data_IF_283868063575
#
_entry.id   IF_283868063575
#
_cell.length_a   1.000
_cell.length_b   1.000
_cell.length_c   1.000
_cell.angle_alpha   90.00
_cell.angle_beta   90.00
_cell.angle_gamma   90.00
#
_symmetry.space_group_name_H-M   'P 1'
#
loop_
_entity.id
_entity.type
_entity.pdbx_description
1 polymer ?
#
# COMPACT_ATOMS: atom_id res chain seq x y z
N UNK A 1 7.24 -1.42 -26.83
CA UNK A 1 6.25 -2.00 -26.77
C UNK A 1 5.75 -1.79 -24.79
N UNK A 2 6.43 -2.81 -24.52
CA UNK A 2 6.14 -2.83 -23.07
C UNK A 2 6.40 -1.90 -22.03
N UNK A 3 7.39 -1.25 -22.25
CA UNK A 3 7.57 0.13 -21.51
C UNK A 3 6.34 1.36 -22.02
N UNK A 4 5.80 1.43 -23.05
CA UNK A 4 5.09 2.34 -23.26
C UNK A 4 3.64 2.31 -22.82
N UNK A 5 3.10 1.06 -22.61
CA UNK A 5 1.74 1.11 -21.59
C UNK A 5 1.92 1.34 -20.45
N UNK A 6 3.38 1.62 -19.49
CA UNK A 6 3.14 1.50 -18.29
C UNK A 6 3.69 3.51 -18.28
N UNK A 7 4.30 3.55 -19.30
CA UNK A 7 4.58 5.18 -19.30
C UNK A 7 3.23 5.81 -19.57
N UNK A 8 2.18 5.59 -20.88
CA UNK A 8 1.19 6.31 -20.73
C UNK A 8 -0.15 5.90 -19.92
N UNK A 9 0.04 4.96 -18.79
CA UNK A 9 -0.55 4.77 -17.41
C UNK A 9 0.14 6.15 -17.00
N UNK A 10 1.24 6.02 -16.27
CA UNK A 10 1.70 7.55 -15.92
C UNK A 10 1.75 8.88 -16.52
N UNK A 11 2.01 8.94 -17.55
CA UNK A 11 1.24 10.19 -17.91
C UNK A 11 -0.02 10.92 -17.98
N UNK A 12 -1.14 9.55 -18.26
CA UNK A 12 -2.67 9.70 -17.89
C UNK A 12 -2.74 10.31 -16.61
N UNK A 13 -2.04 10.03 -15.44
CA UNK A 13 -2.43 10.10 -14.21
C UNK A 13 -1.77 11.24 -13.78
N UNK A 14 -0.65 11.56 -14.55
CA UNK A 14 0.33 12.81 -14.53
C UNK A 14 -1.03 13.88 -15.10
N UNK A 15 -1.05 14.01 -16.04
CA UNK A 15 -2.17 15.12 -16.91
C UNK A 15 -3.11 15.31 -15.85
N UNK A 16 -3.78 14.51 -15.23
CA UNK A 16 -5.05 14.80 -14.42
C UNK A 16 -4.93 14.79 -13.21
N UNK A 17 -3.47 14.83 -12.61
CA UNK A 17 -3.34 15.63 -11.05
C UNK A 17 -3.16 16.75 -11.02
N UNK A 18 -3.89 17.84 -9.90
CA UNK A 18 -2.97 19.23 -9.81
C UNK A 18 -1.73 19.17 -9.91
N UNK A 19 -0.56 20.04 -10.65
CA UNK A 19 0.49 20.70 -10.50
C UNK A 19 0.94 20.81 -9.20
N UNK A 20 0.52 21.40 -8.31
CA UNK A 20 0.26 21.97 -7.10
C UNK A 20 0.53 20.24 -5.88
N UNK A 21 0.14 19.09 -6.19
CA UNK A 21 0.41 18.15 -5.74
C UNK A 21 2.48 17.50 -5.83
N UNK A 22 2.57 18.01 -6.59
CA UNK A 22 4.62 17.94 -6.61
C UNK A 22 4.41 15.90 -7.02
N UNK A 23 4.30 15.53 -7.91
CA UNK A 23 4.21 13.97 -7.77
C UNK A 23 5.44 14.21 -8.44
N UNK A 24 6.26 13.15 -7.46
CA UNK A 24 8.07 12.87 -8.00
C UNK A 24 8.22 11.79 -8.54
N UNK A 25 7.13 10.50 -8.18
CA UNK A 25 7.20 9.33 -9.05
C UNK A 25 6.07 8.60 -9.03
N UNK A 26 5.99 7.57 -10.20
CA UNK A 26 4.71 6.34 -10.14
C UNK A 26 5.28 5.62 -10.10
N UNK A 27 4.77 4.48 -9.28
CA UNK A 27 5.61 3.25 -8.96
C UNK A 27 4.18 1.95 -9.27
N UNK A 28 4.74 0.96 -9.84
CA UNK A 28 3.76 -0.30 -9.83
C UNK A 28 4.04 -1.29 -8.84
N UNK A 29 3.44 -1.18 -7.86
CA UNK A 29 3.63 -2.12 -6.74
C UNK A 29 2.34 -3.46 -6.48
N UNK A 30 2.67 -4.17 -6.94
CA UNK A 30 1.70 -5.93 -7.47
C UNK A 30 0.44 -4.83 -8.27
N UNK A 31 -1.23 -5.09 -7.99
CA UNK A 31 -1.89 -4.68 -8.55
C UNK A 31 -2.53 -2.95 -8.48
N UNK A 32 -1.44 -2.90 -7.30
CA UNK A 32 -1.73 -1.16 -7.10
C UNK A 32 -0.59 -0.39 -7.40
N UNK A 33 -1.31 1.08 -8.16
CA UNK A 33 -0.36 2.10 -8.49
C UNK A 33 -0.05 2.88 -7.40
N UNK A 34 1.53 2.84 -7.04
CA UNK A 34 1.61 3.88 -6.36
C UNK A 34 1.86 5.13 -6.65
N UNK A 35 1.37 6.39 -5.81
CA UNK A 35 1.92 7.76 -6.39
C UNK A 35 2.63 8.17 -5.07
N UNK A 36 3.76 8.78 -5.72
CA UNK A 36 4.99 9.39 -4.20
C UNK A 36 4.24 11.07 -4.96
N UNK A 37 4.25 11.87 -3.81
CA UNK A 37 3.91 13.39 -3.77
C UNK A 37 5.12 14.32 -2.67
N UNK A 38 5.26 15.07 -2.66
CA UNK A 38 5.81 16.39 -2.02
C UNK A 38 4.49 16.72 -0.56
N UNK A 39 3.57 16.97 -1.23
CA UNK A 39 2.34 17.47 -0.83
C UNK A 39 1.04 16.47 -0.89
N UNK A 40 0.89 15.21 -0.11
CA UNK A 40 0.52 14.27 -0.24
C UNK A 40 -1.20 15.33 0.70
N UNK A 41 -1.08 16.00 1.68
CA UNK A 41 -2.64 17.05 1.59
C UNK A 41 -3.11 17.43 0.51
N UNK A 42 -2.75 17.46 -0.70
CA UNK A 42 -3.86 18.15 -1.61
C UNK A 42 -4.38 16.63 -2.43
N UNK A 43 -3.53 16.38 -2.62
CA UNK A 43 -4.05 14.83 -3.16
C UNK A 43 -5.51 13.81 -2.35
N UNK A 44 -5.15 13.72 -0.56
CA UNK A 44 -5.76 13.36 0.11
C UNK A 44 -7.24 14.34 0.20
N UNK A 45 -7.52 15.54 0.07
CA UNK A 45 -8.22 16.47 0.04
C UNK A 45 -8.88 15.85 -0.75
N UNK A 46 -8.57 16.34 -2.13
CA UNK A 46 -9.25 15.76 -3.47
C UNK A 46 -9.79 14.38 -3.68
N UNK A 47 -10.25 13.52 -2.23
CA UNK A 47 -10.59 12.33 -2.69
C UNK A 47 -11.20 11.82 -3.44
N UNK A 48 -12.43 12.67 -4.23
CA UNK A 48 -13.38 12.15 -5.50
C UNK A 48 -11.82 12.52 -6.68
N UNK A 49 -11.30 12.76 -6.89
CA UNK A 49 -10.38 12.54 -8.13
C UNK A 49 -9.65 12.04 -8.20
N UNK A 50 -9.09 11.11 -6.80
CA UNK A 50 -8.76 10.20 -6.89
C UNK A 50 -9.73 8.83 -7.26
N UNK A 51 -10.72 8.85 -6.61
CA UNK A 51 -11.75 8.05 -6.72
C UNK A 51 -12.11 8.08 -8.29
N UNK A 52 -12.18 9.44 -9.31
CA UNK A 52 -12.37 9.04 -10.60
C UNK A 52 -12.03 8.53 -11.16
N UNK A 53 -9.86 9.04 -11.05
CA UNK A 53 -9.56 8.75 -11.62
C UNK A 53 -8.82 6.94 -11.50
N UNK A 54 -8.96 6.30 -10.38
CA UNK A 54 -9.33 4.66 -10.03
C UNK A 54 -10.08 3.70 -10.40
N UNK A 55 -11.30 5.12 -10.83
CA UNK A 55 -12.38 4.04 -11.35
C UNK A 55 -12.37 4.03 -13.05
N UNK A 56 -11.92 4.98 -13.28
CA UNK A 56 -11.05 5.36 -14.77
C UNK A 56 -10.15 4.35 -15.63
N UNK A 57 -8.93 4.18 -14.65
CA UNK A 57 -8.07 3.76 -14.99
C UNK A 57 -8.27 1.76 -14.43
N UNK A 58 -9.22 1.74 -13.43
CA UNK A 58 -9.81 0.41 -13.17
C UNK A 58 -8.35 -0.53 -12.25
N UNK A 59 -7.58 0.62 -11.60
CA UNK A 59 -6.70 0.19 -10.96
C UNK A 59 -6.55 1.13 -9.62
N UNK A 60 -6.47 0.37 -8.39
CA UNK A 60 -6.36 1.02 -6.95
C UNK A 60 -5.03 2.07 -7.26
N UNK A 61 -5.10 3.06 -6.47
CA UNK A 61 -4.42 3.96 -6.35
C UNK A 61 -3.96 4.01 -4.76
N UNK A 62 -2.76 3.99 -4.61
CA UNK A 62 -1.97 4.68 -3.22
C UNK A 62 -1.33 5.54 -2.93
N UNK A 63 -1.18 6.63 -1.94
CA UNK A 63 -0.52 7.89 -2.11
C UNK A 63 -0.31 7.37 -0.91
N UNK A 64 1.56 7.80 -1.20
CA UNK A 64 2.68 8.19 -0.49
C UNK A 64 3.62 9.20 -0.24
N UNK A 65 4.15 10.05 0.84
CA UNK A 65 4.51 10.58 0.70
C UNK A 65 6.24 10.62 0.22
N UNK A 66 6.74 11.59 -0.38
CA UNK A 66 7.75 11.15 -0.87
C UNK A 66 8.85 11.50 0.35
N UNK A 67 9.90 10.59 0.45
CA UNK A 67 11.05 10.64 1.48
C UNK A 67 11.40 11.96 2.21
N UNK A 68 11.49 13.06 1.38
CA UNK A 68 11.53 14.43 1.92
C UNK A 68 10.86 15.29 2.75
N UNK A 69 9.28 15.18 2.36
CA UNK A 69 8.41 15.35 3.45
C UNK A 69 8.22 14.14 4.32
N UNK A 70 8.63 13.64 5.26
CA UNK A 70 8.62 12.65 6.14
C UNK A 70 8.95 13.43 7.14
N UNK A 71 7.92 13.75 8.44
CA UNK A 71 8.57 14.17 9.71
C UNK A 71 9.65 12.81 10.26
N UNK A 72 10.52 13.58 10.95
CA UNK A 72 11.25 12.39 12.15
C UNK A 72 10.57 11.69 12.63
N UNK A 73 10.88 10.27 12.89
CA UNK A 73 10.18 9.25 13.62
C UNK A 73 9.43 9.62 15.09
N UNK A 74 10.71 10.45 16.07
CA UNK A 74 10.53 10.79 17.32
C UNK A 74 9.20 11.87 17.45
N UNK A 75 9.25 12.80 16.79
CA UNK A 75 8.06 13.87 16.31
C UNK A 75 6.64 13.10 16.02
N UNK A 76 6.69 12.30 15.26
CA UNK A 76 5.82 11.34 14.58
C UNK A 76 5.39 10.64 15.52
N UNK A 77 5.72 9.81 16.62
CA UNK A 77 5.26 8.88 17.66
C UNK A 77 4.60 10.52 18.40
N UNK A 78 5.32 11.41 19.03
CA UNK A 78 4.46 12.06 20.08
C UNK A 78 2.88 12.55 19.07
N UNK A 79 2.86 13.00 18.02
CA UNK A 79 1.79 13.77 16.52
C UNK A 79 0.88 12.04 16.61
N UNK A 80 1.53 10.81 16.70
CA UNK A 80 0.47 10.08 16.30
C UNK A 80 -0.15 9.72 18.05
N UNK A 81 0.38 10.22 18.96
CA UNK A 81 0.07 9.71 19.92
C UNK A 81 -1.03 11.41 20.40
N UNK A 82 -1.11 12.19 19.81
CA UNK A 82 -2.14 13.19 20.39
C UNK A 82 -3.02 13.06 19.32
N UNK A 83 -3.32 12.40 17.95
CA UNK A 83 -4.05 12.41 17.17
C UNK A 83 -5.15 10.90 17.52
N UNK A 84 -4.05 10.17 17.37
CA UNK A 84 -5.12 8.87 18.56
C UNK A 84 -5.45 8.95 19.31
N UNK A 85 -6.76 8.38 19.44
CA UNK A 85 -6.99 8.49 21.14
C UNK A 85 -6.64 7.27 22.22
N UNK A 86 -6.61 7.23 23.43
CA UNK A 86 -5.86 6.62 24.13
C UNK A 86 -6.42 5.04 24.36
N UNK A 87 -8.38 5.43 24.01
CA UNK A 87 -8.85 3.90 24.03
C UNK A 87 -8.69 2.91 22.55
N UNK A 88 -7.46 3.63 22.01
CA UNK A 88 -7.08 2.62 20.63
C UNK A 88 -6.12 1.44 21.07
N UNK A 89 -5.52 1.87 22.46
CA UNK A 89 -4.54 1.07 23.36
C UNK A 89 -3.18 0.57 22.15
N UNK A 90 -2.87 1.30 21.80
CA UNK A 90 -1.32 1.19 20.51
C UNK A 90 -0.35 0.75 21.59
N UNK A 91 0.04 -0.29 20.87
CA UNK A 91 1.16 -1.80 21.57
C UNK A 91 2.32 -1.04 20.95
N UNK A 92 2.53 -0.69 19.29
CA UNK A 92 4.03 -0.63 18.69
C UNK A 92 3.62 0.32 17.44
N UNK A 93 4.79 0.85 17.25
CA UNK A 93 5.12 1.93 16.25
C UNK A 93 6.18 1.23 15.50
N UNK A 94 6.33 1.39 14.15
CA UNK A 94 7.42 1.03 13.23
C UNK A 94 7.22 1.50 12.16
N UNK A 95 8.63 2.23 11.70
CA UNK A 95 8.56 3.23 10.64
C UNK A 95 9.10 2.13 9.50
N UNK A 96 8.84 2.07 8.27
CA UNK A 96 8.99 1.68 7.38
C UNK A 96 9.51 2.61 6.23
N UNK A 97 10.97 3.01 6.05
CA UNK A 97 11.55 3.82 5.48
C UNK A 97 11.69 3.99 3.47
N UNK A 98 11.34 2.54 3.73
CA UNK A 98 11.26 1.67 1.95
C UNK A 98 10.16 2.49 1.25
N UNK A 99 8.85 1.73 2.48
CA UNK A 99 7.76 2.04 1.56
C UNK A 99 7.34 3.51 2.46
N UNK A 100 7.31 4.58 2.60
CA UNK A 100 7.29 5.38 3.12
C UNK A 100 5.90 5.07 4.54
N UNK A 101 5.76 4.56 5.14
CA UNK A 101 4.76 3.67 5.79
C UNK A 101 5.10 4.04 7.57
N UNK A 102 4.10 4.20 8.49
CA UNK A 102 4.28 4.08 9.79
C UNK A 102 3.30 3.04 10.00
N UNK A 103 3.89 2.07 10.62
CA UNK A 103 2.91 0.81 11.35
C UNK A 103 2.53 0.92 12.26
N UNK A 104 1.08 0.91 12.37
CA UNK A 104 0.91 1.28 14.03
C UNK A 104 -0.48 -0.09 14.50
N UNK A 105 0.46 -0.25 15.67
CA UNK A 105 -0.48 -2.10 15.78
C UNK A 105 -1.31 -1.30 17.36
N UNK A 106 -2.59 -1.93 16.66
CA UNK A 106 -3.31 -1.31 18.28
C UNK A 106 -4.52 -2.08 18.79
N UNK A 107 -4.31 -2.75 19.79
CA UNK A 107 -5.51 -3.43 20.05
C UNK A 107 -7.27 -3.19 19.18
N UNK A 108 -7.69 -1.87 19.12
CA UNK A 108 -8.83 -1.29 18.75
C UNK A 108 -8.45 -0.96 17.45
N UNK A 109 -8.16 -1.24 16.44
CA UNK A 109 -7.95 -0.66 15.03
C UNK A 109 -8.76 0.37 14.57
N UNK A 110 -9.84 0.01 14.79
CA UNK A 110 -10.60 1.08 14.36
C UNK A 110 -10.92 2.87 14.96
N UNK A 111 -10.20 2.38 16.12
CA UNK A 111 -10.14 4.06 16.80
C UNK A 111 -8.78 4.69 15.96
N UNK A 112 -7.75 3.90 15.68
CA UNK A 112 -6.70 4.26 14.83
C UNK A 112 -6.94 4.68 13.66
N UNK A 113 -7.94 4.40 12.53
CA UNK A 113 -8.50 4.49 11.43
C UNK A 113 -9.79 5.94 11.45
N UNK A 114 -10.28 5.94 12.35
CA UNK A 114 -11.56 6.37 12.85
C UNK A 114 -12.52 6.83 11.53
N UNK A 115 -13.38 7.30 11.96
CA UNK A 115 -15.09 7.18 11.26
C UNK A 115 -14.69 7.48 9.90
N UNK A 116 -14.57 7.00 8.59
CA UNK A 116 -14.42 7.53 7.58
C UNK A 116 -12.74 7.50 7.38
N UNK A 117 -12.29 7.30 8.18
CA UNK A 117 -10.71 7.37 7.37
C UNK A 117 -10.36 8.88 8.19
N UNK A 118 -10.69 9.32 8.79
CA UNK A 118 -10.31 10.32 9.13
C UNK A 118 -9.04 10.65 9.96
N UNK A 119 -9.18 9.82 11.05
CA UNK A 119 -7.83 10.59 11.59
C UNK A 119 -6.61 9.18 10.93
N UNK A 120 -6.47 8.49 10.49
CA UNK A 120 -5.68 8.01 9.36
C UNK A 120 -5.25 9.06 8.54
N UNK A 121 -6.12 9.93 7.79
CA UNK A 121 -5.90 10.94 6.90
C UNK A 121 -5.22 12.22 7.80
N UNK A 122 -5.47 12.48 8.93
CA UNK A 122 -4.77 13.33 9.99
C UNK A 122 -3.32 13.30 10.33
N UNK A 123 -3.29 11.53 10.50
CA UNK A 123 -2.13 11.60 10.63
C UNK A 123 -0.83 11.80 9.28
N UNK A 124 -1.56 11.23 8.04
CA UNK A 124 -0.92 11.42 6.63
C UNK A 124 -0.73 13.20 6.61
N UNK A 125 -1.47 13.80 7.53
CA UNK A 125 -1.44 15.78 7.09
C UNK A 125 -0.31 15.77 7.89
N UNK A 126 -0.11 15.45 9.32
CA UNK A 126 0.55 15.80 10.19
C UNK A 126 2.09 15.43 10.19
N UNK A 127 2.28 13.94 9.69
CA UNK A 127 3.27 13.55 9.55
C UNK A 127 3.88 13.02 8.26
N UNK A 128 3.21 13.26 7.30
CA UNK A 128 3.35 12.57 6.04
C UNK A 128 3.77 11.13 5.69
N UNK A 129 3.58 10.34 7.01
CA UNK A 129 3.56 8.60 6.96
C UNK A 129 2.15 8.47 6.69
N UNK A 130 2.32 7.47 5.50
CA UNK A 130 1.56 6.46 5.36
C UNK A 130 0.88 5.29 6.07
N UNK A 131 -0.10 5.80 7.08
CA UNK A 131 -0.28 4.76 8.12
C UNK A 131 -1.01 3.56 7.92
N UNK A 132 -0.01 2.38 8.26
CA UNK A 132 -0.35 1.11 7.64
C UNK A 132 -0.91 0.52 9.41
N UNK A 133 -2.36 -0.11 9.79
CA UNK A 133 -2.72 -0.39 11.06
C UNK A 133 -3.36 -1.67 10.97
N UNK A 134 -2.27 -2.23 12.03
CA UNK A 134 -2.13 -3.90 12.75
C UNK A 134 -3.13 -3.87 13.47
N UNK A 135 -4.09 -5.03 13.63
CA UNK A 135 -4.36 -5.65 14.84
C UNK A 135 -3.17 -6.23 15.73
N UNK A 136 -3.40 -6.12 17.00
CA UNK A 136 -2.75 -6.74 18.16
C UNK A 136 -3.38 -7.88 18.16
N UNK A 137 -2.73 -9.16 18.38
CA UNK A 137 -3.22 -10.32 18.09
C UNK A 137 -3.38 -10.71 19.52
N UNK A 138 -4.80 -10.95 19.72
CA UNK A 138 -5.75 -11.42 21.15
C UNK A 138 -4.85 -12.23 21.82
N UNK A 139 -3.97 -12.97 21.30
CA UNK A 139 -2.84 -14.15 22.12
C UNK A 139 -1.93 -13.53 21.51
N UNK A 140 -0.45 -14.07 22.47
CA UNK A 140 0.52 -13.59 22.16
C UNK A 140 0.79 -14.96 21.60
N UNK A 141 1.56 -14.68 20.31
CA UNK A 141 2.56 -15.90 19.89
C UNK A 141 3.71 -15.68 19.15
N UNK A 142 4.68 -16.53 19.31
CA UNK A 142 5.59 -15.93 18.82
C UNK A 142 5.99 -16.11 17.53
N UNK A 143 5.30 -17.29 16.97
CA UNK A 143 5.62 -17.44 15.75
C UNK A 143 5.04 -16.07 14.75
N UNK A 144 3.94 -15.19 14.99
CA UNK A 144 3.28 -14.48 14.69
C UNK A 144 4.45 -13.19 14.73
N UNK A 145 5.13 -13.10 15.78
CA UNK A 145 5.86 -12.42 16.42
C UNK A 145 7.48 -12.54 15.57
N UNK A 146 7.96 -13.68 15.18
CA UNK A 146 8.82 -13.70 13.94
C UNK A 146 8.40 -13.62 12.89
N UNK A 147 7.58 -13.89 12.24
CA UNK A 147 7.03 -13.30 10.98
C UNK A 147 7.00 -11.79 10.45
N UNK A 148 6.17 -11.26 11.76
CA UNK A 148 6.12 -9.83 11.68
C UNK A 148 7.73 -9.15 11.60
N UNK A 149 8.61 -9.89 12.32
CA UNK A 149 10.33 -9.22 11.98
C UNK A 149 10.84 -9.75 11.18
N UNK A 150 10.39 -10.68 10.57
CA UNK A 150 11.08 -11.29 9.11
C UNK A 150 10.30 -10.30 7.91
N UNK A 151 9.23 -9.71 8.47
CA UNK A 151 8.93 -9.11 7.30
C UNK A 151 9.20 -7.43 7.23
N UNK A 152 9.35 -6.58 8.82
CA UNK A 152 10.24 -5.63 9.11
C UNK A 152 11.36 -5.90 7.87
N UNK A 153 11.89 -6.46 8.73
CA UNK A 153 13.26 -6.71 7.70
C UNK A 153 13.67 -7.03 6.39
N UNK A 154 12.84 -7.48 5.83
CA UNK A 154 12.52 -8.05 4.19
C UNK A 154 11.66 -7.04 3.67
N UNK A 155 11.68 -5.91 3.65
CA UNK A 155 10.69 -4.96 3.33
C UNK A 155 11.42 -4.07 1.85
N UNK A 156 12.90 -4.02 1.78
CA UNK A 156 13.31 -3.68 0.48
C UNK A 156 13.19 -4.74 -0.83
N UNK A 157 13.20 -6.25 -0.35
CA UNK A 157 13.19 -7.25 -1.43
C UNK A 157 11.81 -7.22 -1.64
N UNK A 158 10.90 -7.37 -0.75
CA UNK A 158 9.34 -7.51 -0.73
C UNK A 158 9.22 -6.47 -1.71
N UNK A 159 9.56 -5.15 -1.51
CA UNK A 159 9.08 -3.56 -2.57
C UNK A 159 9.89 -3.98 -4.24
N UNK A 160 11.01 -4.66 -4.07
CA UNK A 160 11.05 -5.10 -5.19
C UNK A 160 10.57 -6.15 -5.95
N UNK A 161 10.27 -7.27 -5.25
CA UNK A 161 9.50 -8.38 -5.85
C UNK A 161 7.59 -7.77 -5.86
N UNK A 162 7.11 -6.89 -5.69
CA UNK A 162 5.89 -6.48 -5.23
C UNK A 162 5.83 -5.42 -6.77
N UNK A 163 7.09 -4.57 -6.91
CA UNK A 163 7.32 -3.52 -8.68
C UNK A 163 7.27 -4.61 -9.54
N UNK A 164 7.84 -5.92 -9.24
CA UNK A 164 7.90 -7.03 -10.58
C UNK A 164 7.49 -7.11 -10.51
N UNK A 165 6.10 -7.41 -9.74
CA UNK A 165 5.12 -8.32 -9.99
C UNK A 165 3.56 -7.43 -10.35
N UNK A 166 3.97 -5.88 -10.06
CA UNK A 166 3.35 -5.27 -10.79
C UNK A 166 3.29 -4.60 -12.01
N UNK A 167 4.86 -4.70 -12.53
CA UNK A 167 5.10 -4.83 -13.92
C UNK A 167 4.29 -6.01 -14.86
N UNK A 168 4.44 -7.26 -14.46
CA UNK A 168 4.06 -8.30 -14.74
C UNK A 168 2.48 -8.09 -15.26
N UNK A 169 1.84 -7.71 -13.89
CA UNK A 169 0.17 -7.42 -14.00
C UNK A 169 -0.38 -6.28 -14.51
N UNK A 170 0.44 -5.08 -15.04
CA UNK A 170 -0.04 -4.06 -15.61
C UNK A 170 0.47 -3.90 -17.30
N UNK A 171 1.28 -4.43 -17.68
CA UNK A 171 2.01 -4.99 -18.90
C UNK A 171 1.38 -6.29 -19.25
N UNK A 172 0.92 -6.61 -18.69
CA UNK A 172 0.59 -8.02 -19.55
C UNK A 172 1.22 -8.49 -19.53
N UNK A 173 1.14 -10.28 -19.92
CA UNK A 173 1.72 -11.38 -20.16
C UNK A 173 1.67 -12.19 -21.50
N UNK A 174 2.35 -10.81 -22.39
CA UNK A 174 2.68 -11.66 -23.68
C UNK A 174 3.07 -13.25 -24.04
N UNK A 175 2.65 -13.74 -23.95
CA UNK A 175 3.54 -15.84 -24.16
C UNK A 175 3.18 -15.78 -25.38
N UNK A 176 4.26 -16.25 -26.76
CA UNK A 176 4.16 -16.54 -27.97
C UNK A 176 3.59 -17.69 -28.06
N UNK A 177 3.04 -18.32 -27.46
CA UNK A 177 2.15 -19.53 -27.58
C UNK A 177 1.14 -19.86 -26.29
N UNK A 178 -0.09 -20.22 -27.00
CA UNK A 178 -1.05 -20.49 -26.39
C UNK A 178 -1.22 -21.40 -25.07
N UNK A 179 -1.03 -21.03 -23.90
CA UNK A 179 -0.78 -21.91 -22.84
C UNK A 179 -1.85 -21.67 -21.90
N UNK A 180 -2.13 -23.25 -20.81
CA UNK A 180 -3.51 -22.30 -19.74
C UNK A 180 -2.22 -23.44 -18.43
N UNK A 181 -2.75 -22.58 -17.39
CA UNK A 181 -2.07 -23.27 -16.29
C UNK A 181 -3.33 -23.17 -14.96
N UNK A 182 -2.94 -24.26 -14.19
CA UNK A 182 -3.90 -24.15 -12.88
C UNK A 182 -2.87 -24.61 -12.19
N UNK A 183 -3.51 -23.28 -10.91
CA UNK A 183 -1.86 -23.05 -10.14
C UNK A 183 -3.12 -23.81 -8.59
N UNK A 184 -2.44 -24.90 -7.76
CA UNK A 184 -3.67 -24.86 -6.60
C UNK A 184 -2.52 -23.94 -5.74
N UNK A 185 -3.76 -23.27 -4.94
CA UNK A 185 -3.31 -22.25 -3.91
C UNK A 185 -3.68 -22.48 -2.71
N UNK A 186 -4.25 -23.91 -2.33
CA UNK A 186 -4.67 -24.57 -1.09
C UNK A 186 -5.21 -26.01 -1.31
N UNK A 187 -5.67 -26.32 0.19
CA UNK A 187 -6.36 -27.87 -0.08
C UNK A 187 -5.40 -29.20 -0.36
N UNK A 188 -4.23 -29.22 -0.29
CA UNK A 188 -3.30 -30.29 0.01
C UNK A 188 -3.14 -31.05 1.05
N UNK A 189 -4.01 -32.10 1.49
CA UNK A 189 -3.97 -32.49 2.89
C UNK A 189 -4.72 -31.93 4.18
N UNK A 190 -6.04 -30.85 3.69
CA UNK A 190 -7.17 -30.64 4.39
C UNK A 190 -8.17 -30.63 3.95
N UNK A 191 -9.29 -30.53 5.11
CA UNK A 191 -10.47 -30.65 4.32
C UNK A 191 -11.17 -29.16 4.30
N UNK A 192 -11.51 -28.87 3.04
CA UNK A 192 -11.40 -27.23 3.29
C UNK A 192 -10.70 -26.17 2.15
N UNK A 193 -10.72 -25.41 2.68
CA UNK A 193 -9.53 -23.74 1.97
C UNK A 193 -8.99 -24.04 0.75
N UNK A 194 -10.07 -24.95 0.29
CA UNK A 194 -9.56 -25.47 -1.55
C UNK A 194 -9.86 -24.12 -2.60
N UNK A 195 -8.67 -24.10 -3.21
CA UNK A 195 -9.06 -22.65 -3.98
C UNK A 195 -7.82 -23.07 -5.07
N UNK A 196 -8.45 -22.74 -6.75
CA UNK A 196 -7.58 -23.11 -7.81
C UNK A 196 -7.45 -21.65 -8.58
N UNK A 197 -6.43 -21.79 -8.92
CA UNK A 197 -5.98 -20.29 -10.14
C UNK A 197 -6.07 -20.84 -11.13
N UNK A 198 -6.98 -20.41 -11.94
CA UNK A 198 -6.62 -21.45 -14.07
C UNK A 198 -6.34 -19.69 -14.46
N UNK A 199 -5.72 -19.42 -14.95
CA UNK A 199 -4.63 -18.65 -15.78
C UNK A 199 -4.21 -19.07 -17.46
N UNK A 200 -4.97 -18.50 -18.41
CA UNK A 200 -4.57 -18.74 -19.98
C UNK A 200 -4.01 -17.31 -20.45
N UNK A 201 -3.41 -18.27 -21.19
CA UNK A 201 -2.63 -16.85 -22.41
C UNK A 201 -3.26 -15.36 -22.93
N UNK A 202 -4.67 -15.66 -23.06
CA UNK A 202 -5.84 -14.66 -23.53
C UNK A 202 -6.18 -13.65 -22.61
N UNK A 203 -5.52 -13.50 -21.18
CA UNK A 203 -6.43 -12.67 -20.32
C UNK A 203 -4.91 -12.05 -19.70
#
# INVERSE_FOLDING_TARGET
MTSEILEDIKKEIMDKLPKNAQVSKVEFEGPEVVLYTKNPEIITDNGDLIRSLAKELRKRIIIRSDKSALLGPEETIKKVHEIVPEGAEITDIYFDTVTCEVVITAKKPGLVIGKYGVTSRTIVKNTGWAPKILRTPPISSDVIGKIRTTLKNSSKDRKKMLQRLGRQIHQGTKHPNDWARVTSMGGFKEVGRSSMLFTNSKQ
#
